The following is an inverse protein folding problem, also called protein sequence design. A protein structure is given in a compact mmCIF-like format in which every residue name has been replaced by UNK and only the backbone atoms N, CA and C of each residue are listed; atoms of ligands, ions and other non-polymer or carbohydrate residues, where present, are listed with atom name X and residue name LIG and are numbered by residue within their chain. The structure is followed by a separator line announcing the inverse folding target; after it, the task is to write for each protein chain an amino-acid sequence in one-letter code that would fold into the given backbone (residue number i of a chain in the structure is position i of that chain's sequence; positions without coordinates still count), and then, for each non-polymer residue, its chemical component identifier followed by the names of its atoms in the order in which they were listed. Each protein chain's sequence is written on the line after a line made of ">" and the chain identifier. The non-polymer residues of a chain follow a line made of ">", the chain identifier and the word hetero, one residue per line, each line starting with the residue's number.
data_IF_238226210358
#
_entry.id   IF_238226210358
#
_cell.length_a   1.000
_cell.length_b   1.000
_cell.length_c   1.000
_cell.angle_alpha   90.00
_cell.angle_beta   90.00
_cell.angle_gamma   90.00
#
_symmetry.space_group_name_H-M   'P 1'
#
loop_
_entity.id
_entity.type
_entity.pdbx_description
1 polymer ?
#
# COMPACT_ATOMS: atom_id res chain seq x y z
N UNK A 1 10.59 -25.12 -4.30
CA UNK A 1 12.06 -26.55 -4.60
C UNK A 1 13.13 -24.93 -4.78
N UNK A 2 13.62 -24.78 -3.95
CA UNK A 2 14.63 -23.86 -3.98
C UNK A 2 15.87 -23.94 -5.22
N UNK A 3 16.05 -25.20 -5.10
CA UNK A 3 17.54 -26.08 -6.26
C UNK A 3 16.81 -25.85 -7.37
N UNK A 4 15.66 -26.25 -7.23
CA UNK A 4 15.01 -25.76 -9.49
C UNK A 4 14.70 -24.94 -9.85
N UNK A 5 14.53 -23.63 -8.61
CA UNK A 5 14.38 -22.45 -9.07
C UNK A 5 15.79 -21.96 -9.42
N UNK A 6 16.24 -22.03 -8.43
CA UNK A 6 17.86 -21.21 -8.56
C UNK A 6 18.47 -21.67 -10.10
N UNK A 7 18.75 -23.11 -10.47
CA UNK A 7 18.86 -23.59 -11.87
C UNK A 7 18.50 -22.81 -12.82
N UNK A 8 17.15 -22.67 -12.95
CA UNK A 8 16.38 -21.88 -13.63
C UNK A 8 16.16 -20.85 -14.22
N UNK A 9 16.53 -19.61 -12.99
CA UNK A 9 16.67 -18.38 -13.14
C UNK A 9 16.91 -17.53 -14.26
N UNK A 10 17.97 -18.43 -14.76
CA UNK A 10 18.81 -17.77 -16.32
C UNK A 10 17.64 -18.07 -17.47
N UNK A 11 17.04 -19.02 -17.32
CA UNK A 11 15.43 -19.36 -18.35
C UNK A 11 14.72 -18.41 -17.91
N UNK A 12 13.84 -18.13 -16.81
CA UNK A 12 13.32 -16.98 -15.98
C UNK A 12 13.82 -15.57 -16.98
N UNK A 13 14.72 -15.32 -17.01
CA UNK A 13 15.45 -14.06 -17.35
C UNK A 13 15.64 -13.28 -16.11
N UNK A 14 15.95 -13.99 -14.75
CA UNK A 14 16.02 -13.28 -13.33
C UNK A 14 17.41 -13.59 -12.89
N UNK A 15 18.42 -12.30 -12.98
CA UNK A 15 19.79 -12.54 -12.11
C UNK A 15 19.50 -12.82 -10.23
N UNK A 16 18.55 -11.90 -9.71
CA UNK A 16 18.03 -12.15 -8.64
C UNK A 16 17.01 -11.75 -8.18
N UNK A 17 16.64 -12.63 -7.20
CA UNK A 17 15.12 -12.59 -6.56
C UNK A 17 14.71 -12.50 -5.08
N UNK A 18 13.56 -11.72 -4.79
CA UNK A 18 13.14 -11.08 -3.25
C UNK A 18 12.27 -12.32 -3.17
N UNK A 19 12.26 -13.71 -2.52
CA UNK A 19 10.82 -14.25 -2.87
C UNK A 19 9.70 -14.17 -1.92
N UNK A 20 8.50 -14.07 -1.88
CA UNK A 20 7.65 -14.13 -1.01
C UNK A 20 7.03 -15.34 -0.50
N UNK A 21 6.47 -16.08 0.56
CA UNK A 21 6.11 -17.38 0.76
C UNK A 21 4.47 -17.27 0.17
N UNK A 22 3.80 -18.07 -0.44
CA UNK A 22 2.01 -18.62 -0.90
C UNK A 22 1.28 -18.65 0.62
N UNK A 23 1.94 -19.60 0.99
CA UNK A 23 1.52 -20.33 2.81
C UNK A 23 1.40 -19.52 3.63
N UNK A 24 2.53 -19.11 3.75
CA UNK A 24 3.33 -17.81 4.68
C UNK A 24 2.09 -16.42 4.51
N UNK A 25 1.83 -16.04 3.83
CA UNK A 25 0.44 -15.35 3.68
C UNK A 25 -0.34 -15.55 4.33
N UNK A 26 -0.89 -16.76 5.07
CA UNK A 26 -2.04 -16.67 6.26
C UNK A 26 -0.82 -16.57 7.16
N UNK A 27 0.17 -16.63 7.55
CA UNK A 27 0.33 -17.14 8.84
C UNK A 27 0.15 -15.46 9.69
N UNK A 28 0.51 -14.81 8.93
CA UNK A 28 0.43 -13.12 10.26
C UNK A 28 -1.12 -12.85 10.49
N UNK A 29 -2.15 -13.65 9.41
CA UNK A 29 -3.54 -13.37 10.08
C UNK A 29 -4.34 -14.55 10.93
N UNK A 30 -3.35 -15.60 11.25
CA UNK A 30 -4.05 -16.20 12.46
C UNK A 30 -3.79 -15.28 13.72
N UNK A 31 -5.54 -15.63 14.02
CA UNK A 31 -5.72 -14.83 15.16
C UNK A 31 -5.39 -15.21 16.76
N UNK A 32 -4.86 -16.86 16.97
CA UNK A 32 -4.55 -16.78 18.25
C UNK A 32 -3.24 -16.57 17.96
N UNK A 33 -2.32 -15.92 19.25
CA UNK A 33 -1.33 -15.47 19.00
C UNK A 33 -0.22 -16.68 19.25
N UNK A 34 -0.29 -17.11 20.26
CA UNK A 34 0.90 -18.35 20.34
C UNK A 34 1.17 -18.86 18.86
N UNK A 35 -0.14 -19.27 17.84
CA UNK A 35 -0.26 -20.01 16.76
C UNK A 35 0.52 -19.20 15.90
N UNK A 36 -0.17 -17.66 15.97
CA UNK A 36 0.57 -17.18 14.84
C UNK A 36 1.84 -17.41 15.16
N UNK A 37 2.30 -16.18 16.30
CA UNK A 37 4.14 -16.27 16.42
C UNK A 37 4.89 -17.59 16.04
N UNK A 38 4.56 -18.43 16.32
CA UNK A 38 4.73 -20.09 16.22
C UNK A 38 4.76 -20.08 14.88
N UNK A 39 4.33 -20.10 14.29
CA UNK A 39 3.97 -20.64 13.10
C UNK A 39 4.73 -19.48 11.87
N UNK A 40 4.81 -17.76 12.06
CA UNK A 40 5.72 -16.98 11.53
C UNK A 40 7.04 -17.09 11.69
N UNK A 41 7.48 -17.93 13.36
CA UNK A 41 8.95 -18.28 13.44
C UNK A 41 9.15 -19.22 12.59
N UNK A 42 8.40 -20.69 13.18
CA UNK A 42 8.94 -21.76 11.87
C UNK A 42 8.80 -21.49 10.69
N UNK A 43 8.50 -20.65 10.19
CA UNK A 43 8.43 -20.32 8.33
C UNK A 43 9.73 -19.92 7.97
N UNK A 44 9.81 -18.61 8.98
CA UNK A 44 11.11 -17.57 9.22
C UNK A 44 12.52 -18.80 9.33
N UNK A 45 12.67 -19.37 10.12
CA UNK A 45 13.56 -20.79 10.26
C UNK A 45 13.64 -21.37 9.01
N UNK A 46 12.61 -22.67 8.97
CA UNK A 46 12.40 -23.16 7.59
C UNK A 46 13.23 -22.31 6.68
N UNK A 47 12.61 -21.16 5.94
CA UNK A 47 12.76 -20.05 4.80
C UNK A 47 14.63 -19.99 5.06
N UNK A 48 14.95 -19.21 6.01
CA UNK A 48 16.20 -19.11 6.38
C UNK A 48 17.46 -20.15 5.77
N UNK A 49 16.86 -21.68 6.51
CA UNK A 49 17.79 -23.06 5.92
C UNK A 49 17.36 -23.09 5.09
N UNK A 50 16.28 -23.22 4.24
CA UNK A 50 16.19 -24.48 2.53
C UNK A 50 16.79 -23.34 1.81
N UNK A 51 17.03 -22.06 1.62
CA UNK A 51 17.37 -20.89 0.71
C UNK A 51 18.93 -20.07 0.75
N UNK A 52 19.97 -20.71 2.11
CA UNK A 52 20.71 -20.48 2.60
C UNK A 52 22.03 -20.61 1.37
N UNK A 53 22.14 -21.78 1.01
CA UNK A 53 22.88 -22.03 -0.33
C UNK A 53 22.46 -21.60 -1.55
N UNK A 54 21.54 -20.53 -1.64
CA UNK A 54 21.27 -20.10 -2.62
C UNK A 54 21.22 -18.45 -2.77
N UNK A 55 21.98 -17.97 -1.83
CA UNK A 55 21.76 -16.55 -1.37
C UNK A 55 22.77 -15.61 -2.02
N UNK A 56 23.60 -16.29 -3.09
CA UNK A 56 24.19 -15.12 -4.06
C UNK A 56 22.80 -14.63 -5.30
N UNK A 57 21.67 -15.48 -5.25
CA UNK A 57 20.51 -15.25 -5.80
C UNK A 57 19.20 -14.78 -5.72
N UNK A 58 19.32 -15.78 -4.75
CA UNK A 58 17.77 -15.70 -4.08
C UNK A 58 17.84 -14.94 -2.79
N UNK A 59 16.88 -14.36 -1.86
CA UNK A 59 16.42 -14.02 -0.63
C UNK A 59 15.39 -13.94 -0.10
N UNK A 60 14.53 -15.08 0.78
CA UNK A 60 13.47 -15.19 0.96
C UNK A 60 13.24 -14.03 2.28
N UNK A 61 11.97 -13.83 2.07
CA UNK A 61 11.42 -12.91 3.14
C UNK A 61 10.67 -13.48 4.01
N UNK A 62 10.94 -12.97 5.37
CA UNK A 62 10.79 -13.19 6.76
C UNK A 62 8.66 -12.68 7.09
N UNK A 63 7.97 -13.72 7.30
CA UNK A 63 7.08 -13.24 7.73
C UNK A 63 6.84 -12.64 9.07
N UNK A 64 6.00 -11.39 8.95
CA UNK A 64 6.40 -10.60 10.38
C UNK A 64 4.88 -10.59 10.91
N UNK A 65 4.50 -11.22 11.92
CA UNK A 65 3.22 -10.74 12.56
C UNK A 65 3.43 -9.66 13.08
N UNK A 66 1.99 -9.04 12.52
CA UNK A 66 1.47 -7.44 13.37
C UNK A 66 0.74 -7.18 13.84
N UNK A 67 -0.26 -7.84 15.27
CA UNK A 67 -1.05 -7.91 15.76
C UNK A 67 -0.90 -6.53 17.30
N UNK A 68 0.51 -7.01 17.38
CA UNK A 68 0.92 -5.57 18.53
C UNK A 68 1.85 -5.63 17.63
N UNK A 69 2.70 -3.91 18.27
CA UNK A 69 4.04 -3.47 18.18
C UNK A 69 4.98 -4.43 18.71
N UNK A 70 5.15 -5.49 19.78
CA UNK A 70 5.67 -6.21 20.57
C UNK A 70 6.00 -7.28 19.34
N UNK A 71 5.15 -8.14 19.28
CA UNK A 71 5.21 -9.13 18.76
C UNK A 71 5.84 -9.02 17.21
N UNK A 72 5.83 -7.83 16.80
CA UNK A 72 6.15 -7.50 15.09
C UNK A 72 8.39 -6.89 15.46
N UNK A 73 8.14 -6.48 16.53
CA UNK A 73 9.66 -6.21 16.77
C UNK A 73 10.53 -7.25 17.62
N UNK A 74 9.66 -7.88 17.83
CA UNK A 74 10.43 -9.21 18.37
C UNK A 74 10.53 -10.17 17.09
N UNK A 75 9.60 -10.44 15.78
CA UNK A 75 10.38 -11.27 14.83
C UNK A 75 11.31 -10.02 14.34
N UNK A 76 11.03 -9.18 14.22
CA UNK A 76 12.47 -8.64 12.54
C UNK A 76 13.72 -8.78 14.01
N UNK A 77 13.95 -8.30 14.76
CA UNK A 77 14.74 -8.68 15.45
C UNK A 77 15.53 -10.16 15.35
N UNK A 78 14.58 -11.07 15.51
CA UNK A 78 15.07 -12.46 15.06
C UNK A 78 15.16 -12.84 13.95
N UNK A 79 14.47 -12.63 12.69
CA UNK A 79 14.56 -12.58 11.33
C UNK A 79 15.78 -12.03 10.90
N UNK A 80 16.06 -10.64 11.39
CA UNK A 80 17.42 -10.14 11.31
C UNK A 80 18.87 -10.55 11.56
N UNK A 81 18.98 -10.26 13.24
CA UNK A 81 19.78 -10.78 13.81
C UNK A 81 20.21 -11.98 14.10
N UNK A 82 19.40 -12.93 14.13
CA UNK A 82 19.59 -14.07 14.38
C UNK A 82 19.05 -15.19 13.18
N UNK A 83 18.45 -15.08 11.78
CA UNK A 83 18.81 -15.97 11.02
C UNK A 83 19.36 -15.01 10.09
N UNK A 84 19.88 -13.50 10.39
CA UNK A 84 20.17 -13.27 9.11
C UNK A 84 19.52 -12.89 7.55
N UNK A 85 18.11 -12.79 8.03
CA UNK A 85 17.07 -12.64 7.17
C UNK A 85 17.32 -11.07 6.75
N UNK A 86 17.43 -10.39 5.22
CA UNK A 86 17.56 -9.06 4.76
C UNK A 86 16.07 -8.75 4.32
N UNK A 87 15.09 -9.35 4.26
CA UNK A 87 13.95 -8.62 3.60
C UNK A 87 12.60 -9.50 4.17
N UNK A 88 11.30 -8.67 4.56
CA UNK A 88 10.62 -8.92 5.52
C UNK A 88 9.29 -8.71 4.71
N UNK A 89 8.00 -9.24 5.12
CA UNK A 89 6.79 -9.21 4.45
C UNK A 89 5.91 -9.62 6.18
N UNK A 90 4.85 -8.12 5.83
CA UNK A 90 4.05 -8.68 6.71
C UNK A 90 2.31 -8.19 5.96
N UNK A 91 1.13 -8.58 6.70
CA UNK A 91 0.03 -8.30 6.56
C UNK A 91 -0.21 -6.83 6.46
N UNK A 92 -0.91 -6.50 5.30
CA UNK A 92 -1.16 -4.47 5.57
C UNK A 92 -2.34 -4.41 6.29
N UNK A 93 -2.94 -4.94 7.12
CA UNK A 93 -4.00 -4.85 8.12
C UNK A 93 -3.91 -6.27 9.05
N UNK A 94 -4.64 -5.67 10.27
CA UNK A 94 -5.38 -7.11 11.36
C UNK A 94 -6.81 -6.36 11.37
N UNK A 95 -7.69 -7.65 11.19
CA UNK A 95 -8.92 -7.88 11.69
C UNK A 95 -8.92 -7.61 13.30
N UNK A 96 -9.53 -6.31 13.37
CA UNK A 96 -9.96 -6.16 15.53
C UNK A 96 -11.38 -6.19 15.54
N UNK A 97 -11.58 -7.03 16.35
CA UNK A 97 -13.16 -6.82 16.94
C UNK A 97 -13.91 -5.78 17.26
N UNK A 98 -14.90 -5.28 17.51
CA UNK A 98 -15.46 -3.76 17.51
C UNK A 98 -16.08 -3.81 19.41
N UNK A 99 -15.42 -3.61 20.00
CA UNK A 99 -16.36 -3.58 21.76
C UNK A 99 -17.59 -3.49 21.78
N UNK A 100 -17.99 -2.36 21.05
CA UNK A 100 -18.98 -2.10 21.00
C UNK A 100 -20.54 -3.05 20.34
N UNK A 101 -19.86 -3.55 19.53
CA UNK A 101 -20.19 -4.50 18.62
C UNK A 101 -20.33 -6.00 18.71
N UNK A 102 -20.34 -6.76 19.43
CA UNK A 102 -19.69 -8.13 19.90
C UNK A 102 -20.39 -9.30 19.25
N UNK A 103 -19.58 -9.47 18.15
CA UNK A 103 -19.76 -11.27 17.62
C UNK A 103 -18.78 -11.23 16.31
N UNK A 104 -18.07 -12.55 15.91
CA UNK A 104 -17.80 -12.99 15.02
C UNK A 104 -17.22 -11.97 13.68
N UNK A 105 -18.04 -11.41 13.21
CA UNK A 105 -18.43 -10.85 12.01
C UNK A 105 -18.05 -8.97 12.33
N UNK A 106 -17.82 -8.56 13.45
CA UNK A 106 -17.88 -7.44 13.58
C UNK A 106 -16.62 -7.06 14.14
N UNK A 107 -15.67 -6.91 12.83
CA UNK A 107 -14.62 -6.47 13.29
C UNK A 107 -13.87 -5.32 12.05
N UNK A 108 -13.25 -4.11 12.69
CA UNK A 108 -12.62 -3.29 12.14
C UNK A 108 -10.92 -4.02 11.35
N UNK A 109 -10.76 -3.01 10.28
CA UNK A 109 -9.29 -3.06 9.82
C UNK A 109 -8.66 -2.15 10.27
N UNK A 110 -7.48 -2.92 10.95
CA UNK A 110 -6.48 -1.99 11.47
C UNK A 110 -5.20 -1.77 10.72
N UNK A 111 -4.99 -0.55 10.04
CA UNK A 111 -3.75 0.03 8.92
C UNK A 111 -2.83 0.25 9.86
N UNK A 112 -2.68 -0.22 10.75
CA UNK A 112 -1.07 0.05 11.96
C UNK A 112 -1.26 1.62 12.22
N UNK A 113 -1.91 2.37 11.78
CA UNK A 113 -1.63 4.07 11.18
C UNK A 113 -3.24 4.55 12.12
N UNK A 114 -3.76 5.07 11.50
CA UNK A 114 -4.91 5.94 11.48
C UNK A 114 -6.13 5.10 12.32
N UNK A 115 -6.54 5.47 13.55
CA UNK A 115 -7.44 4.77 14.53
C UNK A 115 -7.39 3.39 15.04
N UNK A 116 -5.60 3.42 15.08
CA UNK A 116 -4.90 1.70 15.14
C UNK A 116 -4.81 1.81 17.28
N UNK A 117 -5.17 0.60 17.69
CA UNK A 117 -5.13 0.35 19.31
C UNK A 117 -4.01 0.33 19.32
N UNK A 118 -3.15 0.52 18.77
CA UNK A 118 -1.67 0.70 19.06
C UNK A 118 -0.66 1.87 18.52
N UNK A 119 0.31 2.07 18.96
CA UNK A 119 1.13 3.18 18.41
C UNK A 119 2.31 2.05 17.57
N UNK A 120 2.73 2.06 16.18
CA UNK A 120 3.15 1.38 15.58
C UNK A 120 4.70 2.01 15.35
N UNK A 121 4.63 3.21 15.65
CA UNK A 121 5.99 4.43 15.40
C UNK A 121 6.82 3.49 15.76
N UNK A 122 7.45 2.99 16.87
CA UNK A 122 8.22 1.56 17.47
C UNK A 122 8.89 0.65 16.18
N UNK A 123 7.69 0.25 15.44
CA UNK A 123 8.13 -0.98 14.34
C UNK A 123 8.90 -0.23 13.25
N UNK A 124 8.35 1.10 12.99
CA UNK A 124 8.96 1.77 12.23
C UNK A 124 10.23 2.15 12.33
N UNK A 125 10.57 2.80 13.37
CA UNK A 125 11.93 3.19 14.05
C UNK A 125 12.81 1.55 13.61
N UNK A 126 12.30 0.75 14.06
CA UNK A 126 13.10 -1.02 14.36
C UNK A 126 13.32 -1.22 12.87
N UNK A 127 12.32 -1.23 12.22
CA UNK A 127 12.67 -1.36 10.58
C UNK A 127 14.01 -0.38 10.11
N UNK A 128 14.08 1.17 10.23
CA UNK A 128 15.14 1.57 9.78
C UNK A 128 16.67 0.97 10.42
N UNK A 129 16.51 0.86 11.82
CA UNK A 129 17.35 0.74 12.68
C UNK A 129 18.32 -0.53 11.91
N UNK A 130 17.30 -1.85 11.52
CA UNK A 130 17.69 -3.11 11.08
C UNK A 130 17.55 -2.76 9.41
N UNK A 131 17.66 -1.64 8.83
CA UNK A 131 18.08 -1.44 7.51
C UNK A 131 16.56 -2.45 6.27
N UNK A 132 15.78 -2.95 6.67
CA UNK A 132 14.57 -3.21 6.55
C UNK A 132 13.56 -2.87 5.67
N UNK A 133 13.21 -2.67 4.62
CA UNK A 133 11.51 -2.17 4.45
C UNK A 133 10.90 -2.78 4.24
N UNK A 134 9.99 -2.77 5.25
CA UNK A 134 8.69 -2.85 5.55
C UNK A 134 7.99 -3.25 4.05
N UNK A 135 7.59 -4.77 3.65
CA UNK A 135 6.71 -4.61 2.15
C UNK A 135 5.66 -5.32 2.89
N UNK A 136 4.41 -5.44 2.08
CA UNK A 136 3.15 -5.80 2.59
C UNK A 136 2.30 -6.51 1.54
N UNK A 137 1.64 -7.90 2.22
CA UNK A 137 1.17 -8.86 0.68
C UNK A 137 0.24 -9.16 1.37
N UNK A 138 -1.32 -9.02 1.22
CA UNK A 138 -2.36 -8.95 1.53
C UNK A 138 -3.58 -8.99 0.73
N UNK A 139 -4.27 -9.95 1.09
CA UNK A 139 -5.65 -10.72 0.39
C UNK A 139 -6.55 -9.63 1.06
N UNK A 140 -7.49 -8.93 0.50
CA UNK A 140 -8.52 -8.45 0.60
C UNK A 140 -9.75 -9.09 -0.32
N UNK A 141 -9.82 -10.58 0.03
CA UNK A 141 -10.94 -11.70 -0.50
C UNK A 141 -11.43 -11.59 0.53
N UNK A 142 -13.13 -11.71 0.47
CA UNK A 142 -14.13 -11.88 1.52
C UNK A 142 -14.37 -10.20 2.40
N UNK A 143 -13.34 -9.17 1.93
CA UNK A 143 -13.57 -8.11 2.52
C UNK A 143 -14.35 -7.33 1.93
N UNK A 144 -15.35 -6.18 2.41
CA UNK A 144 -16.18 -5.26 1.35
C UNK A 144 -16.81 -5.67 0.41
N UNK A 145 -16.60 -5.31 -0.87
CA UNK A 145 -17.41 -5.42 -2.10
C UNK A 145 -16.63 -7.26 -2.70
N UNK A 146 -15.96 -7.82 -1.91
CA UNK A 146 -14.95 -8.75 -2.73
C UNK A 146 -15.96 -9.94 -2.05
N UNK A 147 -17.10 -10.01 -1.40
CA UNK A 147 -17.50 -11.18 -1.14
C UNK A 147 -18.71 -11.91 -2.33
N UNK A 148 -17.85 -12.27 -3.26
CA UNK A 148 -18.91 -13.30 -4.13
C UNK A 148 -19.14 -14.23 -3.41
N UNK A 149 -20.16 -15.24 -3.00
CA UNK A 149 -20.33 -16.68 -2.89
C UNK A 149 -19.64 -17.75 -4.02
N UNK A 150 -19.94 -17.19 -4.67
CA UNK A 150 -19.58 -17.94 -6.34
C UNK A 150 -19.08 -17.77 -7.12
N UNK A 151 -18.01 -16.79 -7.20
CA UNK A 151 -17.25 -15.99 -8.55
C UNK A 151 -15.80 -15.61 -7.97
N UNK A 152 -14.80 -16.56 -8.11
CA UNK A 152 -13.22 -16.47 -7.81
C UNK A 152 -12.96 -14.88 -8.17
N UNK A 153 -13.38 -14.57 -9.64
CA UNK A 153 -12.71 -13.57 -10.38
C UNK A 153 -13.10 -12.47 -9.51
N UNK A 154 -14.52 -12.72 -9.40
CA UNK A 154 -14.86 -11.40 -9.05
C UNK A 154 -14.27 -10.97 -7.32
N UNK A 155 -13.59 -11.67 -7.00
CA UNK A 155 -13.14 -11.40 -5.33
C UNK A 155 -12.17 -11.23 -5.59
N UNK A 156 -11.17 -11.95 -6.81
CA UNK A 156 -9.93 -11.98 -7.21
C UNK A 156 -9.30 -10.68 -7.40
N UNK A 157 -9.73 -10.16 -8.91
CA UNK A 157 -9.22 -9.18 -9.00
C UNK A 157 -9.20 -7.87 -8.59
N UNK A 158 -8.03 -7.31 -8.67
CA UNK A 158 -7.52 -6.25 -7.55
C UNK A 158 -7.76 -5.93 -5.95
N UNK A 159 -8.02 -7.86 -5.71
CA UNK A 159 -7.89 -7.99 -3.98
C UNK A 159 -6.66 -7.42 -3.24
N UNK A 160 -5.13 -7.76 -3.82
CA UNK A 160 -4.38 -7.09 -3.53
C UNK A 160 -4.21 -5.72 -3.32
N UNK A 161 -4.49 -4.72 -4.55
CA UNK A 161 -4.70 -3.40 -4.82
C UNK A 161 -5.57 -2.77 -3.66
N UNK A 162 -6.71 -3.31 -3.38
CA UNK A 162 -7.52 -2.40 -2.35
C UNK A 162 -6.71 -2.77 -1.05
N UNK A 163 -5.88 -3.96 -0.29
CA UNK A 163 -5.07 -4.04 1.09
C UNK A 163 -4.51 -2.88 1.17
N UNK A 164 -3.48 -2.97 -0.24
CA UNK A 164 -2.09 -1.90 -0.22
C UNK A 164 -2.68 -0.32 0.02
N UNK A 165 -3.39 -0.14 -1.13
CA UNK A 165 -4.74 1.31 -1.12
C UNK A 165 -4.91 1.40 0.32
N UNK A 166 -5.86 0.52 1.28
CA UNK A 166 -6.19 1.22 2.47
C UNK A 166 -4.71 1.25 3.65
N UNK A 167 -3.64 0.92 3.45
CA UNK A 167 -2.80 0.85 4.49
C UNK A 167 -1.95 1.68 3.33
N UNK A 168 -1.50 2.38 2.24
CA UNK A 168 -0.37 3.32 1.86
C UNK A 168 -1.35 4.47 2.21
N UNK A 169 -2.75 4.60 2.33
CA UNK A 169 -3.37 5.66 2.47
C UNK A 169 -3.33 6.28 3.93
N UNK A 170 -3.36 5.49 5.18
CA UNK A 170 -3.20 5.61 6.36
C UNK A 170 -1.90 5.78 6.47
N UNK A 171 -0.64 5.19 6.13
CA UNK A 171 0.56 6.00 6.21
C UNK A 171 0.52 6.84 5.97
N UNK A 172 0.27 7.20 5.13
CA UNK A 172 0.18 9.17 4.21
C UNK A 172 -0.60 10.14 5.33
N UNK A 173 -1.85 9.62 5.35
CA UNK A 173 -2.40 10.19 6.60
C UNK A 173 -1.92 10.38 7.96
N UNK A 174 -1.55 9.40 8.26
CA UNK A 174 -1.19 9.62 9.94
C UNK A 174 0.25 10.14 9.49
N UNK A 175 0.88 10.39 8.38
CA UNK A 175 1.99 10.85 8.92
C UNK A 175 3.49 10.64 8.98
N UNK A 176 3.26 9.10 8.61
CA UNK A 176 4.15 8.61 8.80
C UNK A 176 5.72 8.73 7.97
N UNK A 177 5.31 9.09 6.50
CA UNK A 177 6.14 9.38 5.86
C UNK A 177 7.16 10.86 5.74
N UNK A 178 6.36 11.42 6.77
CA UNK A 178 6.91 12.69 7.20
C UNK A 178 7.84 12.23 8.74
N UNK A 179 7.10 11.66 9.54
CA UNK A 179 8.18 11.22 10.68
C UNK A 179 9.35 10.55 10.78
N UNK A 180 9.32 9.78 9.52
CA UNK A 180 9.93 8.43 8.87
C UNK A 180 10.51 8.55 7.58
N UNK A 181 11.15 9.91 6.96
CA UNK A 181 11.16 9.84 5.60
C UNK A 181 12.43 9.02 5.11
N UNK A 182 12.97 7.97 5.73
CA UNK A 182 14.23 7.51 5.46
C UNK A 182 13.52 5.86 5.34
N UNK A 183 12.39 5.88 5.56
CA UNK A 183 11.37 4.51 5.10
C UNK A 183 10.87 4.42 4.09
N UNK A 184 11.19 2.88 3.44
CA UNK A 184 10.83 2.51 2.37
C UNK A 184 9.87 1.51 2.73
N UNK A 185 8.19 1.42 1.83
CA UNK A 185 7.34 0.94 1.63
C UNK A 185 7.04 0.05 0.68
N UNK A 186 6.87 -1.14 0.50
CA UNK A 186 6.64 -1.94 -0.52
C UNK A 186 5.36 -2.98 -0.68
N UNK A 187 4.46 -2.20 -1.52
CA UNK A 187 3.06 -3.02 -1.67
C UNK A 187 3.16 -3.93 -2.75
N UNK A 188 3.06 -5.35 -2.48
CA UNK A 188 3.20 -6.68 -3.54
C UNK A 188 2.18 -6.65 -4.40
N UNK A 189 2.14 -7.01 -5.60
CA UNK A 189 1.11 -8.00 -6.32
C UNK A 189 -0.07 -7.23 -6.52
N UNK A 190 0.01 -6.10 -6.42
CA UNK A 190 -1.14 -5.14 -6.30
C UNK A 190 -0.82 -3.93 -7.70
N UNK A 191 -0.14 -3.81 -8.40
CA UNK A 191 -0.05 -3.06 -9.93
C UNK A 191 0.32 -1.43 -9.03
N UNK A 192 0.02 -0.44 -10.25
CA UNK A 192 0.42 0.60 -9.96
C UNK A 192 -0.58 1.60 -10.24
N UNK A 193 -1.36 1.32 -10.51
CA UNK A 193 -3.03 2.24 -11.36
C UNK A 193 -3.64 2.90 -10.21
N UNK A 194 -4.24 1.82 -9.07
CA UNK A 194 -4.49 2.83 -8.13
C UNK A 194 -3.46 3.19 -7.16
N UNK A 195 -2.71 3.55 -7.03
CA UNK A 195 -1.56 4.38 -6.85
C UNK A 195 -1.24 5.41 -7.15
N UNK A 196 -1.20 5.59 -8.55
CA UNK A 196 -1.48 6.67 -9.65
C UNK A 196 -2.75 7.54 -9.23
N UNK A 197 -3.90 6.85 -8.68
CA UNK A 197 -5.43 7.21 -8.71
C UNK A 197 -4.66 7.83 -7.25
N UNK A 198 -4.58 7.04 -6.39
CA UNK A 198 -4.43 7.74 -5.39
C UNK A 198 -3.64 9.42 -4.82
N UNK A 199 -2.34 8.64 -5.45
CA UNK A 199 -1.31 9.94 -6.06
C UNK A 199 -1.92 11.48 -6.09
N UNK A 200 -2.94 11.10 -7.19
CA UNK A 200 -3.58 12.41 -7.97
C UNK A 200 -5.03 12.63 -7.07
N UNK A 201 -5.70 11.91 -6.39
CA UNK A 201 -6.46 11.96 -5.25
C UNK A 201 -5.86 12.58 -4.39
N UNK A 202 -4.78 12.51 -3.40
CA UNK A 202 -4.56 13.06 -2.51
C UNK A 202 -4.30 14.63 -3.04
N UNK A 203 -3.69 14.79 -4.14
CA UNK A 203 -3.60 16.54 -4.80
C UNK A 203 -4.56 17.05 -4.88
N UNK A 204 -5.96 16.40 -5.39
CA UNK A 204 -7.15 16.85 -5.84
C UNK A 204 -8.27 16.95 -4.70
N UNK A 205 -7.92 15.98 -3.56
CA UNK A 205 -8.89 16.44 -2.52
C UNK A 205 -8.45 17.88 -1.52
N UNK A 206 -6.72 17.22 -1.21
CA UNK A 206 -6.21 18.15 -0.58
C UNK A 206 -6.62 19.90 -1.04
N UNK A 207 -6.50 20.17 -2.29
CA UNK A 207 -6.68 21.90 -2.86
C UNK A 207 -8.14 22.17 -2.38
N UNK A 208 -9.11 20.63 -2.57
CA UNK A 208 -10.64 21.16 -1.78
C UNK A 208 -10.87 21.42 -0.48
N UNK A 209 -9.83 20.31 0.60
CA UNK A 209 -10.59 20.48 1.43
C UNK A 209 -9.12 19.75 2.84
N UNK A 210 -8.14 20.95 2.10
CA UNK A 210 -7.56 21.94 3.44
C UNK A 210 -8.14 22.33 4.08
N UNK A 211 -7.18 22.23 5.37
CA UNK A 211 -7.92 23.42 6.68
C UNK A 211 -8.71 24.67 6.16
N UNK A 212 -8.66 25.61 5.24
CA UNK A 212 -8.66 26.54 4.15
C UNK A 212 -9.86 26.46 3.55
N UNK A 213 -9.95 25.47 2.72
CA UNK A 213 -11.16 24.64 2.24
C UNK A 213 -12.06 24.23 2.60
N UNK A 214 -11.87 23.37 4.10
CA UNK A 214 -13.00 23.21 4.72
C UNK A 214 -14.25 24.31 5.22
N UNK A 215 -13.52 25.71 5.13
CA UNK A 215 -14.74 26.81 5.50
C UNK A 215 -15.46 26.95 3.92
N UNK A 216 -15.19 26.49 3.07
CA UNK A 216 -16.14 26.76 1.84
C UNK A 216 -17.42 25.33 1.87
N UNK A 217 -17.33 24.63 3.31
CA UNK A 217 -18.37 23.41 3.36
C UNK A 217 -18.85 23.95 4.81
N UNK A 218 -18.14 24.56 5.47
CA UNK A 218 -19.01 24.69 7.20
C UNK A 218 -19.95 24.92 6.79
N UNK A 219 -20.97 24.83 7.24
CA UNK A 219 -22.73 24.37 7.63
C UNK A 219 -22.72 25.72 8.08
N UNK A 220 -21.80 26.26 9.28
CA UNK A 220 -22.52 28.05 9.51
C UNK A 220 -22.46 29.32 8.45
N UNK A 221 -21.92 28.85 7.28
CA UNK A 221 -21.72 29.94 6.20
C UNK A 221 -22.67 29.36 5.31
N UNK A 222 -23.69 28.81 5.68
CA UNK A 222 -24.87 28.55 4.62
C UNK A 222 -25.81 29.40 5.22
N UNK A 223 -26.48 30.38 4.29
CA UNK A 223 -27.30 31.25 4.35
C UNK A 223 -28.75 30.14 4.14
N UNK A 224 -29.56 29.88 5.34
CA UNK A 224 -30.54 29.16 5.56
C UNK A 224 -31.64 29.45 4.85
N UNK A 225 -31.70 30.83 4.76
CA UNK A 225 -33.35 31.68 4.90
C UNK A 225 -33.05 31.68 3.49
N UNK A 226 -31.92 32.06 2.71
CA UNK A 226 -31.47 32.10 1.25
C UNK A 226 -32.34 30.23 0.75
N UNK A 227 -31.61 29.67 1.11
CA UNK A 227 -31.60 28.48 1.09
C UNK A 227 -33.06 27.61 0.74
N UNK A 228 -33.77 27.79 1.92
CA UNK A 228 -35.33 27.87 1.95
C UNK A 228 -36.21 28.42 1.24
N UNK A 229 -36.27 29.57 0.78
CA UNK A 229 -36.87 30.66 -0.29
C UNK A 229 -36.62 29.73 -1.61
N UNK A 230 -35.01 29.47 -2.05
CA UNK A 230 -34.44 28.76 -3.34
C UNK A 230 -35.94 27.61 -3.50
N UNK A 231 -35.29 26.46 -2.56
CA UNK A 231 -36.43 25.79 -1.98
C UNK A 231 -37.93 25.71 -2.62
N UNK A 232 -38.32 26.96 -1.73
CA UNK A 232 -39.64 26.89 -1.83
C UNK A 232 -39.81 27.44 -3.41
N UNK A 233 -39.37 28.22 -4.07
CA UNK A 233 -39.58 28.66 -5.30
C UNK A 233 -39.03 27.59 -6.44
N UNK A 234 -38.23 26.84 -6.32
CA UNK A 234 -38.18 25.60 -7.59
C UNK A 234 -38.02 24.37 -7.25
N UNK A 235 -38.09 24.09 -5.80
CA UNK A 235 -38.54 23.10 -5.56
C UNK A 235 -39.65 22.23 -5.63
N UNK A 236 -40.75 22.72 -6.58
CA UNK A 236 -42.10 22.37 -7.11
C UNK A 236 -42.80 21.32 -5.51
N UNK A 237 -43.34 20.23 -7.09
CA UNK A 237 -43.96 19.46 -6.24
C UNK A 237 -43.30 18.17 -5.05
N UNK A 238 -41.52 18.76 -5.63
CA UNK A 238 -41.21 17.47 -4.25
C UNK A 238 -41.07 17.87 -2.65
N UNK A 239 -41.34 19.63 -3.00
CA UNK A 239 -41.09 20.04 -1.61
C UNK A 239 -42.03 20.74 -0.69
N UNK A 240 -43.57 20.43 -2.10
CA UNK A 240 -44.78 21.75 -1.30
C UNK A 240 -45.43 21.29 -0.34
N UNK A 241 -45.62 21.84 0.48
CA UNK A 241 -46.22 21.21 1.85
C UNK A 241 -45.31 20.49 3.04
N UNK A 242 -44.19 20.42 2.41
CA UNK A 242 -43.14 19.22 3.23
C UNK A 242 -42.06 20.38 4.15
N UNK A 243 -41.79 21.93 3.55
CA UNK A 243 -40.47 22.54 3.66
C UNK A 243 -41.69 23.33 4.99
N UNK A 244 -42.89 23.78 4.98
CA UNK A 244 -43.68 24.03 6.38
C UNK A 244 -43.43 23.57 7.51
N UNK A 245 -43.33 22.31 8.04
CA UNK A 245 -42.53 21.68 8.93
C UNK A 245 -41.74 21.57 9.61
N UNK A 246 -40.73 21.61 10.83
CA UNK A 246 -40.08 21.89 11.45
C UNK A 246 -39.02 20.49 10.88
N UNK A 247 -39.85 19.19 11.01
CA UNK A 247 -39.55 17.93 10.36
C UNK A 247 -38.78 18.14 9.19
N UNK A 248 -39.62 18.56 7.82
CA UNK A 248 -39.19 18.52 6.22
C UNK A 248 -38.36 19.73 5.90
N UNK A 249 -38.31 20.38 7.24
CA UNK A 249 -36.97 21.78 7.77
C UNK A 249 -35.73 20.76 7.50
N UNK A 250 -35.78 20.23 8.51
CA UNK A 250 -34.61 19.50 8.99
C UNK A 250 -34.30 18.12 8.29
N UNK A 251 -34.94 17.71 7.82
CA UNK A 251 -34.77 16.35 6.69
C UNK A 251 -34.04 17.67 5.29
N UNK A 252 -34.27 18.38 4.66
CA UNK A 252 -33.71 18.76 3.74
C UNK A 252 -32.73 19.34 4.20
N UNK A 253 -32.02 19.70 5.47
CA UNK A 253 -30.60 20.38 6.00
C UNK A 253 -29.98 18.85 5.86
N UNK A 254 -30.59 17.83 6.65
CA UNK A 254 -29.77 16.69 6.67
C UNK A 254 -29.13 16.18 5.38
N UNK A 255 -29.91 16.62 3.99
CA UNK A 255 -29.34 16.26 2.80
C UNK A 255 -28.31 16.59 2.72
N UNK A 256 -28.34 18.48 3.01
CA UNK A 256 -27.07 18.97 2.33
C UNK A 256 -26.10 18.54 3.40
N UNK A 257 -25.95 18.28 5.16
CA UNK A 257 -25.48 17.87 5.89
C UNK A 257 -24.43 16.39 4.94
N UNK A 258 -25.05 15.27 4.80
CA UNK A 258 -24.50 14.17 3.89
C UNK A 258 -23.72 14.18 2.61
N UNK A 259 -24.25 15.67 2.07
CA UNK A 259 -23.39 16.04 0.30
C UNK A 259 -21.89 16.82 1.27
N UNK A 260 -22.09 17.79 2.06
CA UNK A 260 -20.62 18.54 2.53
C UNK A 260 -19.92 17.97 3.51
N UNK A 261 -20.17 16.64 3.61
CA UNK A 261 -19.44 15.67 4.74
C UNK A 261 -19.38 16.85 5.83
N UNK A 262 -20.21 17.87 6.04
CA UNK A 262 -19.92 18.10 7.18
C UNK A 262 -20.96 16.89 8.40
N UNK A 263 -20.62 16.38 8.60
CA UNK A 263 -20.49 15.53 10.28
C UNK A 263 -20.60 16.96 11.40
N UNK A 264 -21.07 17.24 12.33
CA UNK A 264 -21.17 17.84 13.32
C UNK A 264 -20.45 17.51 14.21
N UNK A 265 -18.91 17.75 13.64
CA UNK A 265 -18.22 16.97 14.35
C UNK A 265 -16.78 18.06 14.55
N UNK A 266 -16.00 17.61 15.53
CA UNK A 266 -14.68 18.54 16.43
C UNK A 266 -14.61 19.48 16.01
N UNK A 267 -14.26 20.99 16.30
CA UNK A 267 -13.33 22.17 15.66
C UNK A 267 -11.90 21.13 15.50
N UNK A 268 -11.41 20.28 16.32
CA UNK A 268 -10.40 19.99 16.39
C UNK A 268 -9.88 18.68 15.13
N UNK A 269 -11.05 18.30 14.63
CA UNK A 269 -10.74 17.68 13.15
C UNK A 269 -10.88 18.04 11.81
N UNK A 270 -11.08 18.92 11.89
CA UNK A 270 -11.83 19.69 10.68
C UNK A 270 -10.63 19.31 9.85
N UNK A 271 -9.12 19.02 9.70
CA UNK A 271 -7.92 19.25 8.84
C UNK A 271 -7.50 17.45 8.97
N UNK A 272 -8.17 16.75 8.05
CA UNK A 272 -8.03 15.77 7.80
C UNK A 272 -6.00 15.52 7.19
N UNK A 273 -5.76 16.02 6.93
CA UNK A 273 -4.39 16.67 6.25
C UNK A 273 -3.18 16.82 7.35
N UNK A 274 -3.78 17.25 8.66
CA UNK A 274 -2.93 17.82 9.60
C UNK A 274 -1.37 17.45 9.94
N UNK A 275 -1.72 16.05 10.04
CA UNK A 275 -0.95 15.50 10.90
C UNK A 275 0.52 15.23 9.09
N UNK A 276 -0.03 15.11 7.61
CA UNK A 276 0.44 15.18 6.71
C UNK A 276 1.76 16.30 6.66
N UNK A 277 1.27 17.30 7.47
CA UNK A 277 2.05 18.51 7.22
C UNK A 277 2.17 18.81 5.94
N UNK A 278 1.24 19.15 4.90
CA UNK A 278 0.86 19.16 3.80
C UNK A 278 0.67 20.51 3.51
N UNK A 279 1.28 21.71 3.42
CA UNK A 279 0.83 23.77 3.53
C UNK A 279 0.64 23.61 1.95
N UNK A 280 0.89 23.28 1.10
CA UNK A 280 0.59 23.22 -0.40
C UNK A 280 0.72 21.82 -1.34
N UNK A 281 0.28 21.63 -2.38
CA UNK A 281 0.23 20.55 -2.91
C UNK A 281 1.30 20.13 -3.60
N UNK A 282 2.24 20.49 -3.58
CA UNK A 282 3.77 20.33 -4.07
C UNK A 282 4.34 19.81 -2.68
N UNK A 283 4.09 20.00 -1.90
CA UNK A 283 4.98 18.90 -0.69
C UNK A 283 4.47 17.64 -1.42
N UNK A 284 2.95 17.31 -1.56
CA UNK A 284 2.84 16.09 -1.41
C UNK A 284 3.70 14.48 -2.02
N UNK A 285 4.10 15.34 -3.56
CA UNK A 285 5.60 14.33 -4.05
C UNK A 285 6.75 14.42 -3.17
N UNK A 286 6.91 15.14 -1.93
CA UNK A 286 8.36 14.76 -1.11
C UNK A 286 7.75 13.71 -0.14
N UNK A 287 6.24 13.49 0.18
CA UNK A 287 6.09 13.14 0.99
C UNK A 287 5.67 11.48 0.31
N UNK A 288 5.23 11.25 -1.03
CA UNK A 288 4.78 10.27 -1.57
C UNK A 288 5.69 9.52 -2.58
N UNK A 289 6.48 10.15 -3.55
CA UNK A 289 7.04 9.17 -4.08
C UNK A 289 8.78 8.67 -3.66
N UNK A 290 9.39 9.28 -3.14
CA UNK A 290 10.28 9.36 -1.94
C UNK A 290 9.95 7.31 -1.06
N UNK A 291 8.99 7.02 -0.86
CA UNK A 291 8.66 6.35 0.25
C UNK A 291 7.78 5.10 -0.42
N UNK A 292 6.77 5.01 -1.12
CA UNK A 292 6.00 4.38 -1.70
C UNK A 292 6.78 3.33 -2.93
N UNK A 293 6.73 2.18 -3.27
CA UNK A 293 6.80 1.45 -4.45
C UNK A 293 5.54 -0.04 -4.32
N UNK A 294 5.39 -0.03 -5.66
CA UNK A 294 4.25 -0.74 -6.29
C UNK A 294 4.64 -1.98 -6.73
N UNK A 295 4.50 -3.00 -6.56
CA UNK A 295 4.51 -4.46 -6.87
C UNK A 295 3.52 -4.82 -8.08
N UNK A 296 3.88 -4.79 -9.35
CA UNK A 296 3.52 -5.31 -10.60
C UNK A 296 3.81 -6.13 -11.34
N UNK A 297 2.72 -7.51 -11.95
CA UNK A 297 2.97 -7.95 -12.67
C UNK A 297 3.58 -7.17 -14.06
N UNK A 298 4.24 -8.52 -14.85
CA UNK A 298 5.14 -8.70 -15.75
C UNK A 298 4.57 -7.85 -16.82
N UNK A 299 3.29 -8.33 -17.26
CA UNK A 299 2.60 -8.08 -18.84
C UNK A 299 1.36 -7.13 -18.36
N UNK A 300 1.57 -6.36 -17.39
CA UNK A 300 0.50 -5.59 -16.58
C UNK A 300 0.37 -3.96 -18.09
N UNK A 301 -0.26 -3.89 -18.93
CA UNK A 301 -0.06 -2.48 -19.70
C UNK A 301 -0.10 -1.19 -18.76
N UNK A 302 -0.79 -1.38 -17.58
CA UNK A 302 -1.19 -0.48 -16.50
C UNK A 302 0.36 0.00 -16.19
N UNK A 303 1.24 -0.77 -15.98
CA UNK A 303 2.71 -0.53 -15.82
C UNK A 303 3.17 0.91 -16.31
N UNK A 304 2.48 1.36 -17.68
CA UNK A 304 3.05 2.22 -18.03
C UNK A 304 2.34 3.84 -17.16
N UNK A 305 1.58 3.65 -16.54
CA UNK A 305 1.00 4.60 -15.94
C UNK A 305 2.18 5.55 -14.87
N UNK A 306 2.70 4.86 -14.26
CA UNK A 306 3.92 5.24 -13.49
C UNK A 306 4.75 5.88 -14.02
N UNK A 307 5.06 5.80 -15.29
CA UNK A 307 6.41 6.45 -16.06
C UNK A 307 5.18 7.77 -16.89
N UNK A 308 4.41 7.97 -16.87
CA UNK A 308 3.62 8.73 -17.63
C UNK A 308 3.54 10.31 -16.81
N UNK A 309 4.53 10.91 -17.14
CA UNK A 309 5.22 12.22 -16.26
C UNK A 309 4.06 13.71 -16.63
N UNK A 310 2.86 13.06 -17.72
CA UNK A 310 2.45 13.51 -18.77
C UNK A 310 0.92 13.96 -17.74
N UNK A 311 0.74 12.47 -17.33
CA UNK A 311 -0.57 12.36 -16.63
C UNK A 311 -0.59 12.28 -15.21
N UNK A 312 0.81 11.70 -14.74
CA UNK A 312 0.93 12.60 -13.14
C UNK A 312 1.09 13.46 -12.90
N UNK A 313 0.83 14.15 -11.53
CA UNK A 313 0.68 15.23 -11.17
C UNK A 313 2.39 16.08 -10.45
N UNK A 314 2.39 16.77 -11.17
CA UNK A 314 3.87 17.72 -10.70
C UNK A 314 5.06 16.98 -11.69
N UNK A 315 4.58 15.99 -12.81
CA UNK A 315 5.34 15.64 -13.37
C UNK A 315 6.21 14.32 -12.99
N UNK A 316 6.08 14.04 -12.24
CA UNK A 316 6.38 12.55 -11.52
C UNK A 316 6.48 11.69 -11.97
N UNK A 317 7.43 10.89 -11.85
CA UNK A 317 7.56 9.27 -11.66
C UNK A 317 7.29 8.36 -10.60
N UNK A 318 5.91 7.47 -10.71
CA UNK A 318 6.09 6.55 -9.30
C UNK A 318 6.83 4.83 -9.61
N UNK A 319 7.45 4.87 -8.44
CA UNK A 319 7.58 3.40 -8.01
C UNK A 319 7.34 2.08 -8.65
N UNK A 320 6.92 2.10 -9.92
CA UNK A 320 6.98 0.60 -10.23
C UNK A 320 8.13 -0.33 -9.89
N UNK A 321 7.89 -1.38 -9.44
CA UNK A 321 8.56 -2.67 -9.65
C UNK A 321 7.84 -3.89 -10.01
N UNK A 322 9.24 -4.51 -10.47
CA UNK A 322 8.99 -5.59 -11.15
C UNK A 322 8.57 -6.89 -9.97
N UNK A 323 7.58 -7.14 -10.01
CA UNK A 323 7.19 -8.32 -8.81
C UNK A 323 5.78 -9.08 -9.02
N UNK A 324 6.40 -10.56 -9.81
CA UNK A 324 5.00 -11.31 -10.71
C UNK A 324 4.88 -12.72 -9.30
N UNK A 325 3.92 -13.18 -9.86
CA UNK A 325 3.59 -14.27 -9.09
C UNK A 325 3.90 -15.77 -9.97
N UNK A 326 5.18 -16.18 -10.06
CA UNK A 326 5.90 -16.90 -10.72
C UNK A 326 5.07 -18.23 -10.35
N UNK A 327 4.35 -19.60 -10.79
CA UNK A 327 4.43 -20.37 -11.27
C UNK A 327 2.70 -20.82 -10.50
N UNK A 328 1.82 -19.52 -10.53
CA UNK A 328 0.57 -19.52 -9.99
C UNK A 328 -0.17 -19.74 -11.28
N UNK A 329 -1.57 -19.74 -11.40
CA UNK A 329 -2.30 -19.89 -12.50
C UNK A 329 -2.14 -18.77 -13.77
N UNK A 330 -2.38 -17.61 -13.15
CA UNK A 330 -1.81 -15.92 -13.97
C UNK A 330 -0.37 -16.31 -14.63
N UNK A 331 0.72 -16.96 -14.37
CA UNK A 331 1.84 -16.90 -14.79
C UNK A 331 2.43 -18.52 -15.56
N UNK A 332 1.28 -19.43 -16.22
CA UNK A 332 1.44 -20.17 -16.87
C UNK A 332 2.76 -21.30 -17.44
N UNK A 333 3.46 -20.02 -17.56
CA UNK A 333 4.86 -20.36 -18.19
C UNK A 333 5.98 -19.76 -17.68
N UNK A 334 6.74 -20.55 -16.44
CA UNK A 334 7.71 -19.38 -16.00
C UNK A 334 8.51 -18.50 -16.82
N UNK A 335 9.22 -19.42 -18.03
CA UNK A 335 10.20 -19.31 -19.20
C UNK A 335 10.00 -17.93 -19.40
N UNK A 336 8.88 -17.17 -19.72
CA UNK A 336 7.89 -16.09 -20.62
C UNK A 336 8.05 -14.87 -19.62
N UNK A 337 7.52 -15.29 -17.95
CA UNK A 337 7.49 -13.86 -17.47
C UNK A 337 8.60 -12.67 -17.59
N UNK A 338 10.06 -12.62 -17.91
CA UNK A 338 11.11 -11.81 -18.34
C UNK A 338 10.58 -10.98 -19.82
N UNK A 339 10.38 -11.97 -20.50
CA UNK A 339 10.05 -11.66 -21.80
C UNK A 339 8.86 -11.05 -21.84
N UNK A 340 7.43 -11.52 -21.57
CA UNK A 340 6.31 -10.84 -21.24
C UNK A 340 6.56 -9.37 -20.33
N UNK A 341 7.41 -9.31 -19.82
CA UNK A 341 7.70 -7.88 -19.35
C UNK A 341 8.04 -6.72 -20.31
N UNK A 342 9.01 -7.39 -21.03
CA UNK A 342 9.59 -6.71 -22.43
C UNK A 342 8.79 -6.08 -23.49
N UNK A 343 7.89 -6.70 -23.42
CA UNK A 343 6.74 -6.87 -24.63
C UNK A 343 6.44 -5.54 -24.36
N UNK A 344 5.81 -5.24 -23.41
CA UNK A 344 5.77 -3.58 -23.14
C UNK A 344 6.55 -1.91 -23.84
N UNK A 345 8.06 -3.31 -23.93
CA UNK A 345 8.70 -2.04 -24.62
C UNK A 345 8.45 -2.01 -26.41
N UNK A 346 8.09 -3.61 -26.51
CA UNK A 346 8.05 -3.62 -28.12
C UNK A 346 6.94 -3.34 -28.66
N UNK A 347 5.96 -3.51 -28.02
CA UNK A 347 4.61 -2.59 -28.65
C UNK A 347 4.43 -0.90 -28.00
N UNK A 348 5.84 -0.63 -27.61
CA UNK A 348 5.77 0.99 -27.36
C UNK A 348 5.10 1.58 -26.30
N UNK A 349 4.83 0.99 -24.92
CA UNK A 349 3.73 1.20 -24.26
C UNK A 349 4.36 1.81 -23.11
N UNK A 350 5.90 1.14 -22.51
CA UNK A 350 7.24 2.01 -22.02
C UNK A 350 8.04 2.24 -23.00
N UNK A 351 8.81 2.80 -22.34
CA UNK A 351 10.29 3.11 -22.93
C UNK A 351 11.42 2.20 -22.28
N UNK A 352 12.46 1.77 -22.93
CA UNK A 352 13.90 1.33 -22.61
C UNK A 352 14.10 1.95 -21.38
N UNK A 353 14.44 3.08 -20.96
CA UNK A 353 14.45 4.01 -19.90
C UNK A 353 13.62 3.10 -18.64
N UNK A 354 12.25 2.88 -19.25
CA UNK A 354 10.98 3.06 -18.49
C UNK A 354 11.32 1.09 -18.09
N UNK A 355 11.64 0.67 -18.49
CA UNK A 355 11.72 -0.57 -18.19
C UNK A 355 12.87 -1.27 -17.26
N UNK A 356 13.96 -0.70 -17.65
CA UNK A 356 15.35 -0.24 -16.81
C UNK A 356 15.03 0.17 -15.54
N UNK A 357 13.99 1.08 -15.24
CA UNK A 357 13.68 1.73 -13.81
C UNK A 357 12.62 0.72 -13.28
N UNK A 358 11.80 0.07 -14.15
CA UNK A 358 10.87 -0.99 -13.92
C UNK A 358 11.23 -2.08 -12.83
N UNK A 359 12.44 -2.79 -14.08
CA UNK A 359 12.62 -3.86 -13.53
C UNK A 359 14.29 -4.45 -13.00
N UNK A 360 14.67 -3.07 -12.70
CA UNK A 360 16.44 -2.70 -12.06
C UNK A 360 16.47 -1.61 -10.61
N UNK A 361 16.14 -0.21 -11.56
CA UNK A 361 16.19 0.66 -10.76
C UNK A 361 15.45 0.65 -9.54
N UNK A 362 14.31 0.34 -9.60
CA UNK A 362 13.02 0.81 -8.61
C UNK A 362 13.51 -0.47 -7.24
N UNK A 363 12.89 -1.62 -8.25
CA UNK A 363 13.63 -2.40 -7.40
C UNK A 363 14.84 -2.90 -6.59
N UNK A 364 16.18 -2.21 -6.95
CA UNK A 364 17.46 -1.84 -6.21
C UNK A 364 17.31 -0.97 -5.44
N UNK A 365 16.36 0.37 -5.55
CA UNK A 365 16.21 1.29 -4.52
C UNK A 365 15.48 1.28 -3.26
N UNK A 366 14.28 0.26 -3.79
CA UNK A 366 13.27 -0.41 -2.25
C UNK A 366 14.82 -1.10 -1.64
N UNK A 367 15.38 -1.54 -1.58
CA UNK A 367 16.33 -1.99 -0.80
C UNK A 367 17.42 -1.09 -0.43
N UNK A 368 18.14 -0.80 -1.27
CA UNK A 368 19.30 0.08 -0.87
C UNK A 368 19.44 1.20 -0.70
N UNK A 369 18.52 1.84 -0.75
CA UNK A 369 17.71 3.29 0.25
C UNK A 369 17.70 3.18 1.69
N UNK A 370 17.75 1.86 2.48
CA UNK A 370 17.59 1.48 3.72
C UNK A 370 19.12 1.23 4.01
N UNK A 371 19.82 -0.08 3.52
CA UNK A 371 20.69 -1.34 3.45
C UNK A 371 21.39 -0.84 2.33
N UNK A 372 22.43 0.11 2.20
CA UNK A 372 23.33 -0.15 1.02
C UNK A 372 24.46 -1.59 0.86
N UNK A 373 23.86 -1.79 1.85
CA UNK A 373 25.26 -3.27 1.53
C UNK A 373 24.00 -4.22 1.12
N UNK A 374 22.24 -4.59 0.73
CA UNK A 374 21.52 -5.25 0.82
C UNK A 374 21.56 -6.45 -0.35
N UNK A 375 22.35 -6.25 -1.51
CA UNK A 375 23.05 -6.97 -2.35
C UNK A 375 24.45 -7.22 -2.51
N UNK A 376 24.96 -7.11 -1.33
CA UNK A 376 26.51 -7.64 -1.05
C UNK A 376 26.78 -9.09 -1.04
N UNK A 377 27.50 -9.77 -1.83
CA UNK A 377 28.14 -11.17 -1.93
C UNK A 377 26.93 -12.14 -3.28
N UNK A 378 26.37 -10.69 -3.77
CA UNK A 378 25.00 -11.35 -4.71
C UNK A 378 25.89 -11.16 -6.26
N UNK A 379 25.13 -12.15 -7.31
CA UNK A 379 25.91 -11.91 -8.39
C UNK A 379 25.59 -10.64 -9.06
N UNK A 380 24.39 -9.70 -8.16
CA UNK A 380 24.14 -8.60 -9.21
C UNK A 380 25.28 -7.35 -8.28
N UNK A 381 26.11 -7.36 -7.43
CA UNK A 381 26.61 -6.46 -6.90
C UNK A 381 27.44 -5.49 -7.33
N UNK A 382 27.75 -5.83 -8.76
CA UNK A 382 28.35 -4.98 -9.88
C UNK A 382 27.98 -4.09 -10.05
N UNK A 383 26.51 -4.47 -10.48
CA UNK A 383 25.88 -3.88 -11.46
C UNK A 383 24.94 -2.69 -10.31
N UNK A 384 24.64 -3.04 -9.30
CA UNK A 384 24.08 -2.36 -7.96
C UNK A 384 25.31 -1.09 -7.53
N UNK A 385 26.37 -1.81 -7.60
CA UNK A 385 27.63 -0.71 -6.91
C UNK A 385 27.24 0.32 -8.05
N UNK A 386 27.66 0.05 -9.48
CA UNK A 386 27.44 0.90 -10.36
C UNK A 386 26.53 1.96 -10.42
N UNK A 387 25.55 1.08 -10.03
CA UNK A 387 23.71 2.40 -9.88
C UNK A 387 24.22 3.48 -8.94
N UNK A 388 24.89 3.12 -7.55
CA UNK A 388 24.89 3.21 -6.49
C UNK A 388 25.43 4.32 -6.67
N UNK A 389 27.14 4.47 -7.30
CA UNK A 389 27.76 5.32 -8.16
C UNK A 389 27.35 6.57 -8.85
N UNK A 390 26.61 6.16 -9.74
CA UNK A 390 25.57 7.10 -10.49
C UNK A 390 24.74 8.37 -10.00
N UNK A 391 24.25 7.45 -8.54
CA UNK A 391 23.07 8.68 -7.57
C UNK A 391 24.16 9.16 -6.89
N UNK A 392 25.25 9.42 -6.45
CA UNK A 392 25.77 10.52 -5.70
C UNK A 392 26.39 11.30 -6.28
#
# INVERSE_FOLDING_TARGET
>A
MPKLLYQRLDEIGLDFTVLYPSLGLGAPHTEDEEMRRATCRAFNIYHARIFREYADRMTPAACIPMHTPQEAIDELEYAVNTLGMKAIMAAGYVARPIPAHPGDHAYWLDTFCLDSAFDYDPVWAKCIQLGVPPTFHSSSQGLGFRSSVNNYMYNHIGHFAAAGEGLCKALFFAGVTRRFPQLKFGFLECGVGWACSLYSDLIGHWKKRNRAGMENYNPANLDREMFMELCHRYGGELVKGKLDSPEGRSLAMIGIHAFTGASAEDPAAIDDFAQTGVAKPSDIPNLFVPNFYFGCEADDPINAMAFDTKKNPYGVRLRAIFSSDIGHWDVPDMKEVAEEAHELVDDGVITEQDFRDFVFVNPVRLWTDMNPNFFKGTVVEDQVDKLLQEAN
#
